data_IF_211198813513
#
_entry.id   IF_211198813513
#
_cell.length_a   1.000
_cell.length_b   1.000
_cell.length_c   1.000
_cell.angle_alpha   90.00
_cell.angle_beta   90.00
_cell.angle_gamma   90.00
#
_symmetry.space_group_name_H-M   'P 1'
#
loop_
_entity.id
_entity.type
_entity.pdbx_description
1 polymer ?
#
# COMPACT_ATOMS: atom_id res chain seq x y z
N UNK A 1 -41.82 -2.78 -61.94
CA UNK A 1 -41.94 -2.04 -60.52
C UNK A 1 -41.59 -2.79 -59.91
N UNK A 2 -40.04 -3.48 -60.20
CA UNK A 2 -39.72 -4.31 -58.94
C UNK A 2 -37.87 -4.38 -58.66
N UNK A 3 -37.74 -3.13 -58.27
CA UNK A 3 -36.16 -3.22 -57.81
C UNK A 3 -36.11 -2.15 -56.12
N UNK A 4 -37.30 -1.88 -55.50
CA UNK A 4 -37.01 -0.86 -54.07
C UNK A 4 -37.13 -2.48 -53.07
N UNK A 5 -37.08 -3.70 -52.90
CA UNK A 5 -37.18 -4.40 -51.76
C UNK A 5 -35.54 -5.04 -51.07
N UNK A 6 -35.25 -5.33 -52.26
CA UNK A 6 -33.31 -5.23 -52.12
C UNK A 6 -32.68 -4.63 -51.61
N UNK A 7 -32.46 -3.46 -51.93
CA UNK A 7 -31.75 -2.13 -51.48
C UNK A 7 -32.14 -1.66 -50.29
N UNK A 8 -33.30 -2.24 -49.45
CA UNK A 8 -33.75 -1.38 -48.06
C UNK A 8 -33.25 -2.69 -47.28
N UNK A 9 -33.35 -3.89 -47.55
CA UNK A 9 -32.74 -5.33 -46.63
C UNK A 9 -31.12 -4.79 -46.06
N UNK A 10 -30.61 -4.61 -47.67
CA UNK A 10 -28.85 -4.81 -47.59
C UNK A 10 -28.69 -3.54 -46.44
N UNK A 11 -29.48 -2.39 -46.28
CA UNK A 11 -28.91 -0.85 -45.64
C UNK A 11 -29.40 -1.43 -44.51
N UNK A 12 -30.14 -2.44 -43.57
CA UNK A 12 -30.63 -2.30 -42.30
C UNK A 12 -29.52 -3.27 -41.84
N UNK A 13 -29.42 -4.84 -42.79
CA UNK A 13 -27.80 -5.48 -41.99
C UNK A 13 -26.65 -4.87 -41.03
N UNK A 14 -26.40 -3.40 -42.52
CA UNK A 14 -24.94 -3.06 -41.98
C UNK A 14 -24.92 -1.71 -40.88
N UNK A 15 -26.33 -1.56 -40.51
CA UNK A 15 -26.30 -0.62 -39.13
C UNK A 15 -26.56 -1.58 -38.24
N UNK A 16 -27.04 -2.59 -38.15
CA UNK A 16 -27.11 -3.40 -36.70
C UNK A 16 -25.44 -4.36 -36.83
N UNK A 17 -25.02 -4.27 -37.47
CA UNK A 17 -23.77 -5.14 -37.63
C UNK A 17 -22.71 -3.53 -36.85
N UNK A 18 -22.54 -2.45 -36.94
CA UNK A 18 -22.08 -1.53 -36.46
C UNK A 18 -22.63 -1.16 -35.14
N UNK A 19 -23.65 -1.30 -34.73
CA UNK A 19 -24.31 -1.01 -33.30
C UNK A 19 -23.43 -2.05 -32.76
N UNK A 20 -23.59 -3.16 -32.77
CA UNK A 20 -23.31 -4.20 -31.97
C UNK A 20 -21.26 -4.65 -31.76
N UNK A 21 -20.50 -3.64 -32.90
CA UNK A 21 -19.41 -3.61 -32.54
C UNK A 21 -18.87 -2.75 -31.66
N UNK A 22 -20.31 -1.28 -31.47
CA UNK A 22 -19.46 0.03 -30.46
C UNK A 22 -19.83 -0.70 -28.84
N UNK A 23 -20.54 -1.73 -28.74
CA UNK A 23 -21.12 -1.97 -27.22
C UNK A 23 -20.25 -2.86 -26.95
N UNK A 24 -19.47 -3.49 -27.45
CA UNK A 24 -18.13 -4.49 -26.61
C UNK A 24 -16.70 -3.76 -26.34
N UNK A 25 -16.72 -2.14 -26.53
CA UNK A 25 -15.41 -1.82 -26.00
C UNK A 25 -15.53 -0.35 -24.64
N UNK A 26 -16.92 -0.89 -23.75
CA UNK A 26 -17.24 -0.28 -22.88
C UNK A 26 -17.19 -1.02 -21.52
N UNK A 27 -16.34 -2.21 -21.73
CA UNK A 27 -16.02 -2.84 -20.32
C UNK A 27 -15.05 -3.53 -19.93
N UNK A 28 -14.02 -2.88 -19.80
CA UNK A 28 -12.95 -3.35 -19.04
C UNK A 28 -12.15 -2.19 -18.56
N UNK A 29 -12.56 -1.12 -17.68
CA UNK A 29 -12.07 -0.47 -16.66
C UNK A 29 -12.42 -1.75 -15.62
N UNK A 30 -10.98 -1.75 -15.06
CA UNK A 30 -11.00 -3.12 -13.93
C UNK A 30 -10.58 -1.80 -12.62
N UNK A 31 -11.94 -1.53 -12.08
CA UNK A 31 -11.54 -0.70 -10.84
C UNK A 31 -10.67 -1.29 -9.77
N UNK A 32 -9.78 -1.26 -10.04
CA UNK A 32 -8.39 -1.91 -8.65
C UNK A 32 -9.22 -1.26 -7.57
N UNK A 33 -10.09 -1.95 -6.89
CA UNK A 33 -10.36 -1.70 -5.38
C UNK A 33 -9.18 -0.79 -4.76
N UNK A 34 -9.96 0.76 -4.72
CA UNK A 34 -8.25 1.41 -3.92
C UNK A 34 -8.73 1.12 -2.55
N UNK A 35 -7.40 0.80 -2.16
CA UNK A 35 -7.25 0.44 -0.46
C UNK A 35 -7.00 2.03 0.02
N UNK A 36 -7.10 1.99 1.83
CA UNK A 36 -7.35 3.48 2.01
C UNK A 36 -6.42 2.75 3.25
N UNK A 37 -5.32 3.78 3.86
CA UNK A 37 -4.83 3.69 5.19
C UNK A 37 -6.39 4.42 5.93
N UNK A 38 -6.44 4.12 6.37
CA UNK A 38 -7.86 4.56 8.11
C UNK A 38 -7.28 4.81 8.90
N UNK A 39 -6.22 4.14 9.94
CA UNK A 39 -5.46 4.86 11.08
C UNK A 39 -3.96 4.57 10.44
N UNK A 40 -2.77 5.17 11.67
CA UNK A 40 -1.91 4.76 12.35
C UNK A 40 -1.48 4.63 13.47
N UNK A 41 -0.83 3.89 14.20
CA UNK A 41 -0.60 3.97 15.92
C UNK A 41 0.48 3.42 15.91
N UNK A 42 1.65 4.16 16.58
CA UNK A 42 3.25 3.71 16.89
C UNK A 42 3.05 3.27 18.49
N UNK A 43 3.59 2.69 19.10
CA UNK A 43 3.71 1.95 20.24
C UNK A 43 5.43 1.37 20.78
N UNK A 44 5.57 1.17 21.98
CA UNK A 44 6.55 0.24 22.43
C UNK A 44 5.89 -1.11 22.47
N UNK A 45 6.82 -1.97 22.08
CA UNK A 45 6.69 -3.29 21.99
C UNK A 45 8.03 -4.01 22.96
N UNK A 46 7.37 -4.83 23.97
CA UNK A 46 8.62 -6.00 24.04
C UNK A 46 8.97 -6.99 23.37
N UNK A 47 10.31 -7.57 23.13
CA UNK A 47 10.49 -8.08 22.39
C UNK A 47 11.90 -9.06 22.68
N UNK A 48 11.85 -10.27 23.27
CA UNK A 48 12.43 -11.03 24.11
C UNK A 48 12.70 -9.83 26.20
N UNK A 49 14.29 -9.59 25.80
CA UNK A 49 14.44 -8.79 26.58
C UNK A 49 14.47 -7.11 26.30
N UNK A 50 13.73 -6.33 25.08
CA UNK A 50 14.43 -5.53 24.64
C UNK A 50 13.25 -4.86 24.13
N UNK A 51 12.80 -3.49 24.59
CA UNK A 51 11.80 -2.74 24.18
C UNK A 51 12.21 -2.52 22.37
N UNK A 52 11.55 -2.49 21.73
CA UNK A 52 11.18 -1.94 20.48
C UNK A 52 10.32 -1.28 20.09
N UNK A 53 9.75 -0.57 18.87
CA UNK A 53 8.34 -0.24 18.19
C UNK A 53 7.67 -1.32 17.50
N UNK A 54 6.44 -1.20 17.85
CA UNK A 54 5.17 -1.26 17.01
C UNK A 54 4.87 -0.46 16.55
N UNK A 55 4.69 -1.00 14.91
CA UNK A 55 3.82 0.50 14.02
C UNK A 55 2.43 -0.39 13.78
N UNK A 56 1.31 0.00 13.79
CA UNK A 56 -0.13 -0.52 13.71
C UNK A 56 -0.28 0.43 12.62
N UNK A 57 -0.50 0.17 11.00
CA UNK A 57 -1.26 0.43 9.86
C UNK A 57 -2.44 -0.25 9.42
N UNK A 58 -3.62 0.49 10.00
CA UNK A 58 -4.98 0.70 9.51
C UNK A 58 -5.59 0.53 8.27
N UNK A 59 -6.12 -0.34 7.59
CA UNK A 59 -6.68 -0.16 6.31
C UNK A 59 -7.57 -0.61 5.72
N UNK A 60 -8.26 -0.22 4.36
CA UNK A 60 -9.69 -0.66 4.16
C UNK A 60 -9.83 -2.08 3.64
N UNK A 61 -9.07 -2.70 3.41
CA UNK A 61 -8.60 -4.36 3.11
C UNK A 61 -7.20 -4.34 3.28
N UNK A 62 -6.90 -5.76 2.97
CA UNK A 62 -5.88 -6.42 3.41
C UNK A 62 -4.86 -5.53 2.34
N UNK A 63 -3.44 -5.40 3.40
CA UNK A 63 -2.46 -4.60 2.85
C UNK A 63 -1.17 -5.54 1.80
N UNK A 64 -1.00 -5.33 1.53
CA UNK A 64 0.23 -5.46 0.57
C UNK A 64 1.09 -4.35 0.36
N UNK A 65 2.27 -4.74 1.15
CA UNK A 65 3.88 -3.65 1.51
C UNK A 65 4.81 -4.27 1.23
N UNK A 66 5.63 -2.97 0.75
CA UNK A 66 6.74 -3.28 0.12
C UNK A 66 7.57 -2.44 1.07
N UNK A 67 8.80 -3.01 1.80
CA UNK A 67 9.67 -2.57 3.03
C UNK A 67 10.96 -2.07 2.15
N UNK A 68 11.75 -1.30 2.83
CA UNK A 68 12.91 -0.56 1.95
C UNK A 68 13.55 -0.08 3.47
N UNK A 69 14.88 -0.11 3.75
CA UNK A 69 15.88 0.14 4.83
C UNK A 69 16.61 0.73 4.12
N UNK A 70 16.59 1.98 4.53
CA UNK A 70 17.91 3.44 4.13
C UNK A 70 18.57 3.97 5.22
N UNK A 71 20.10 4.11 4.70
CA UNK A 71 20.58 4.59 5.53
C UNK A 71 21.14 5.73 5.39
N UNK A 72 21.52 6.95 6.32
CA UNK A 72 22.17 8.04 6.48
C UNK A 72 20.97 9.09 5.68
N UNK A 73 20.25 9.56 6.46
CA UNK A 73 19.61 8.92 8.30
C UNK A 73 18.97 7.46 7.79
N UNK A 74 18.97 6.98 8.94
CA UNK A 74 18.67 5.67 9.27
C UNK A 74 16.71 5.94 8.77
N UNK A 75 16.04 4.93 8.26
CA UNK A 75 14.58 4.81 7.53
C UNK A 75 14.16 3.75 7.36
N UNK A 76 12.89 3.97 7.71
CA UNK A 76 11.88 2.42 7.21
C UNK A 76 10.95 2.89 6.37
N UNK A 77 10.70 2.84 4.87
CA UNK A 77 10.15 3.29 4.06
C UNK A 77 9.03 2.03 3.56
N UNK A 78 8.13 2.38 3.94
CA UNK A 78 6.72 1.20 3.52
C UNK A 78 5.71 1.92 2.33
N UNK A 79 6.19 1.05 1.04
CA UNK A 79 5.31 1.34 -0.02
C UNK A 79 4.47 0.40 0.07
N UNK A 80 2.89 1.00 -0.41
CA UNK A 80 1.56 0.09 -0.38
C UNK A 80 1.27 0.55 -1.88
N UNK A 81 1.08 -0.12 -2.93
CA UNK A 81 0.39 0.00 -4.04
C UNK A 81 -1.39 -0.03 -3.83
N UNK A 82 -1.30 0.53 -4.79
CA UNK A 82 -3.17 1.11 -4.59
C UNK A 82 -4.24 1.23 -3.60
N UNK A 83 -2.72 2.48 -2.37
CA UNK A 83 -3.42 2.63 -1.51
C UNK A 83 -3.59 4.10 -1.45
N UNK A 84 -4.01 4.57 -0.60
CA UNK A 84 -4.68 6.32 -0.76
C UNK A 84 -4.55 6.47 1.01
N UNK A 85 -4.57 7.43 1.23
CA UNK A 85 -4.28 8.37 2.82
C UNK A 85 -5.71 8.92 2.87
N UNK A 86 -6.81 7.91 3.98
CA UNK A 86 -7.95 8.73 4.72
C UNK A 86 -7.69 8.79 6.08
N UNK A 87 -6.85 9.30 6.69
CA UNK A 87 -6.70 9.47 8.25
C UNK A 87 -6.94 11.48 8.77
N UNK A 88 -8.32 11.44 8.94
CA UNK A 88 -8.52 13.26 9.13
C UNK A 88 -7.87 13.38 10.27
N UNK A 89 -7.52 12.77 11.13
CA UNK A 89 -7.12 13.79 12.22
C UNK A 89 -5.10 13.09 12.51
N UNK A 90 -4.67 12.93 11.63
CA UNK A 90 -3.24 12.81 11.30
C UNK A 90 -2.53 13.42 10.52
N UNK A 91 -1.82 14.60 11.30
CA UNK A 91 -0.62 14.97 10.38
C UNK A 91 -0.07 14.34 8.93
N UNK A 92 0.39 15.01 8.12
CA UNK A 92 1.33 14.11 7.04
C UNK A 92 2.77 13.88 7.30
N UNK A 93 3.18 14.67 8.60
CA UNK A 93 4.28 14.60 9.50
C UNK A 93 4.42 14.72 10.80
N UNK A 94 4.89 13.77 11.65
CA UNK A 94 5.24 14.16 13.08
C UNK A 94 6.33 13.97 13.81
N UNK A 95 6.11 14.10 14.82
CA UNK A 95 7.30 13.54 15.97
C UNK A 95 7.12 12.22 16.63
N UNK A 96 7.89 11.15 17.00
CA UNK A 96 7.55 9.87 17.29
C UNK A 96 8.69 9.93 18.79
N UNK A 97 7.66 9.70 20.06
CA UNK A 97 8.07 9.75 20.92
C UNK A 97 8.45 8.33 21.69
N UNK A 98 8.39 7.47 20.76
CA UNK A 98 8.49 5.78 21.05
C UNK A 98 10.34 5.40 20.13
N UNK A 99 11.46 5.22 21.09
CA UNK A 99 12.67 4.37 20.13
C UNK A 99 12.03 3.65 19.43
N UNK A 100 13.01 2.66 18.31
CA UNK A 100 13.89 3.69 17.61
C UNK A 100 13.45 4.86 17.15
N UNK A 101 12.02 5.40 17.07
CA UNK A 101 11.38 5.60 16.12
C UNK A 101 11.67 7.23 16.42
N UNK A 102 11.71 8.56 15.67
CA UNK A 102 12.03 9.92 15.81
C UNK A 102 11.16 10.64 15.27
N UNK A 103 10.76 9.96 13.55
CA UNK A 103 9.66 11.11 13.16
C UNK A 103 8.68 9.93 12.45
N UNK A 104 7.47 10.68 11.21
CA UNK A 104 7.32 10.02 10.63
C UNK A 104 6.48 10.85 9.25
N UNK A 105 6.66 10.65 8.23
CA UNK A 105 5.74 11.36 7.25
C UNK A 105 5.21 10.40 6.38
N UNK A 106 3.99 10.60 5.53
CA UNK A 106 3.53 9.70 4.43
C UNK A 106 2.78 10.61 3.51
N UNK A 107 2.27 10.42 2.69
CA UNK A 107 1.71 11.02 0.70
C UNK A 107 2.01 9.75 0.02
N UNK A 108 1.37 10.45 -1.04
CA UNK A 108 1.37 9.56 -2.43
C UNK A 108 2.60 10.29 -2.97
N UNK A 109 3.71 9.31 -3.57
CA UNK A 109 4.54 10.10 -4.04
C UNK A 109 4.25 9.80 -5.83
N UNK A 110 3.85 8.87 -5.74
CA UNK A 110 2.54 8.55 -7.17
C UNK A 110 1.28 8.15 -6.95
N UNK A 111 0.19 8.60 -7.59
CA UNK A 111 -0.74 8.25 -7.46
C UNK A 111 -1.56 7.21 -7.13
N UNK A 112 -0.70 5.90 -7.26
CA UNK A 112 -1.23 5.07 -7.09
C UNK A 112 -0.43 4.09 -5.64
N UNK A 113 0.29 4.62 -5.24
CA UNK A 113 1.56 4.43 -4.37
C UNK A 113 1.15 5.47 -3.06
N UNK A 114 0.27 4.70 -2.17
CA UNK A 114 0.81 5.35 -0.78
C UNK A 114 2.27 4.89 -0.08
N UNK A 115 2.91 6.14 0.68
CA UNK A 115 4.15 5.85 0.83
C UNK A 115 4.33 6.46 2.62
N UNK A 116 4.68 5.67 3.17
CA UNK A 116 4.54 5.70 4.87
C UNK A 116 6.82 5.83 5.06
N UNK A 117 6.85 6.57 5.56
CA UNK A 117 8.49 6.84 5.96
C UNK A 117 8.60 7.43 7.59
N UNK A 118 9.15 5.78 8.30
CA UNK A 118 9.26 5.85 9.72
C UNK A 118 11.38 6.37 9.44
N UNK A 119 11.61 7.57 10.35
CA UNK A 119 12.88 8.00 10.39
C UNK A 119 13.18 7.15 11.89
N UNK A 120 14.63 7.03 11.98
CA UNK A 120 14.91 6.30 13.18
C UNK A 120 16.55 6.91 13.39
N UNK A 121 16.75 6.87 15.11
CA UNK A 121 17.68 7.52 15.68
C UNK A 121 19.07 6.54 15.31
N UNK A 122 18.23 4.92 15.26
CA UNK A 122 19.37 3.87 15.06
C UNK A 122 18.84 3.12 14.02
N UNK A 123 20.11 2.04 14.07
CA UNK A 123 20.01 1.22 12.79
C UNK A 123 19.05 -0.05 13.21
N UNK A 124 17.70 0.28 13.40
CA UNK A 124 16.37 -0.47 13.41
C UNK A 124 16.42 -1.34 12.36
N UNK A 125 15.45 -2.54 12.59
CA UNK A 125 15.37 -3.50 10.99
C UNK A 125 13.88 -4.21 11.93
N UNK A 126 13.19 -4.37 11.22
CA UNK A 126 12.02 -4.89 11.27
C UNK A 126 12.21 -6.51 11.78
N UNK A 127 11.72 -6.88 12.81
CA UNK A 127 12.06 -8.20 13.32
C UNK A 127 10.10 -9.17 13.15
N UNK A 128 9.36 -8.49 12.77
CA UNK A 128 8.46 -9.14 12.88
C UNK A 128 6.88 -8.61 12.01
N UNK A 129 6.59 -8.83 11.19
CA UNK A 129 5.83 -8.53 10.05
C UNK A 129 4.42 -9.15 10.00
N UNK A 130 3.58 -9.11 9.88
CA UNK A 130 2.32 -9.89 10.10
C UNK A 130 0.72 -8.69 9.89
N UNK A 131 -0.16 -9.62 9.53
CA UNK A 131 -1.62 -9.08 9.44
C UNK A 131 -2.55 -9.64 10.43
N UNK A 132 -3.61 -8.52 11.17
CA UNK A 132 -4.19 -9.20 11.84
C UNK A 132 -5.58 -9.11 11.52
N UNK A 133 -6.61 -9.84 11.78
CA UNK A 133 -7.95 -10.10 11.31
C UNK A 133 -8.72 -8.95 11.55
N UNK A 134 -9.38 -8.63 10.76
CA UNK A 134 -10.28 -7.71 10.86
C UNK A 134 -11.24 -7.61 12.45
N UNK A 135 -10.70 -6.42 12.90
CA UNK A 135 -11.66 -6.28 14.20
C UNK A 135 -12.10 -4.74 14.26
N UNK A 136 -13.70 -4.68 14.10
CA UNK A 136 -14.34 -3.90 13.98
C UNK A 136 -13.66 -2.41 12.99
N UNK A 137 -12.16 -2.28 12.70
CA UNK A 137 -11.59 -1.14 12.49
C UNK A 137 -11.04 -1.23 11.31
N UNK A 138 -11.57 -2.28 10.48
CA UNK A 138 -10.68 -3.26 9.56
C UNK A 138 -9.71 -3.87 9.40
N UNK A 139 -8.84 -4.09 8.64
CA UNK A 139 -7.54 -4.73 8.31
C UNK A 139 -6.38 -4.11 9.02
N UNK A 140 -5.54 -4.71 9.90
CA UNK A 140 -4.41 -4.23 10.98
C UNK A 140 -2.88 -4.75 10.10
N UNK A 141 -1.81 -4.15 9.25
CA UNK A 141 -0.72 -4.68 9.46
C UNK A 141 0.27 -3.98 10.12
N UNK A 142 0.27 -4.81 10.92
CA UNK A 142 1.74 -4.71 11.96
C UNK A 142 3.21 -5.09 11.89
N UNK A 143 3.98 -4.29 12.31
CA UNK A 143 5.71 -3.98 11.99
C UNK A 143 6.25 -3.66 13.64
N UNK A 144 7.02 -4.47 13.75
CA UNK A 144 7.61 -4.56 15.08
C UNK A 144 9.20 -4.21 14.63
N UNK A 145 10.02 -2.99 15.14
CA UNK A 145 11.05 -2.68 14.68
C UNK A 145 11.52 -2.97 15.90
N UNK A 146 13.40 -3.24 15.73
CA UNK A 146 14.04 -3.50 16.74
C UNK A 146 15.38 -3.17 16.62
N UNK A 147 16.17 -2.36 17.19
CA UNK A 147 17.70 -2.11 17.50
C UNK A 147 18.48 -3.38 17.57
N UNK A 148 19.18 -4.06 17.06
CA UNK A 148 20.06 -5.20 17.09
C UNK A 148 21.33 -4.48 16.24
N UNK A 149 22.03 -3.46 16.35
CA UNK A 149 23.02 -2.75 15.53
C UNK A 149 22.90 -2.70 13.95
N UNK A 150 24.13 -1.98 13.59
CA UNK A 150 24.20 -2.06 11.92
C UNK A 150 24.22 -3.05 11.06
N UNK A 151 25.57 -3.98 11.94
CA UNK A 151 25.22 -5.88 10.87
C UNK A 151 23.90 -6.16 10.66
N UNK A 152 23.15 -5.77 11.36
CA UNK A 152 21.94 -6.56 11.50
C UNK A 152 20.97 -6.16 10.63
N UNK A 153 21.11 -4.68 10.77
CA UNK A 153 20.39 -3.45 10.12
C UNK A 153 20.49 -3.61 8.39
N UNK A 154 22.26 -3.71 8.30
CA UNK A 154 22.27 -4.15 7.07
C UNK A 154 22.01 -5.49 6.33
N UNK A 155 22.02 -6.39 6.66
CA UNK A 155 21.15 -7.56 6.82
C UNK A 155 19.81 -7.78 6.50
N UNK A 156 19.04 -7.30 7.48
CA UNK A 156 17.93 -7.09 6.64
C UNK A 156 17.55 -6.18 5.81
N UNK A 157 18.47 -5.06 5.33
CA UNK A 157 18.51 -4.20 3.98
C UNK A 157 18.66 -5.16 3.15
N UNK A 158 19.58 -6.08 2.55
CA UNK A 158 19.90 -6.58 1.54
C UNK A 158 18.61 -8.05 2.05
N UNK A 159 17.95 -8.46 2.47
CA UNK A 159 17.15 -9.52 2.54
C UNK A 159 15.53 -9.19 2.03
N UNK A 160 15.16 -7.56 2.42
CA UNK A 160 14.21 -6.68 1.85
C UNK A 160 14.21 -6.33 0.95
N UNK A 161 15.57 -5.86 0.05
CA UNK A 161 15.48 -5.94 -1.60
C UNK A 161 15.24 -6.75 -2.26
N UNK A 162 15.69 -7.83 -1.84
CA UNK A 162 15.32 -9.22 -2.71
C UNK A 162 14.11 -9.75 -2.32
N UNK A 163 13.35 -9.21 -1.40
CA UNK A 163 11.77 -9.85 -0.98
C UNK A 163 10.76 -8.25 -1.62
N UNK A 164 10.78 -8.26 -2.38
CA UNK A 164 9.98 -6.63 -2.86
C UNK A 164 8.42 -6.48 -2.04
N UNK A 165 7.76 -7.53 -1.93
CA UNK A 165 6.55 -7.28 -1.36
C UNK A 165 6.00 -8.44 0.09
N UNK A 166 5.35 -8.21 0.48
CA UNK A 166 5.30 -8.67 1.93
C UNK A 166 3.38 -8.81 1.90
N UNK A 167 2.72 -10.28 2.05
CA UNK A 167 1.70 -10.33 2.26
C UNK A 167 0.75 -10.16 3.21
#
# INVERSE_FOLDING_TARGET
MMITVKAMLAAIGRSILFLAMGLVLAATGQAFAENAVTGMRVGAVQIDDRTGLRLVIETKAPLKASLLLLQSPYRLVIDMPNTSWNVDKLAQRGKLQVAPGSAYRFGNPKPEIGRLVIELEKPAAPVRVFALPPAGAGNRFVIDLLDRGKTAFLVASSALEKTPNID
#
